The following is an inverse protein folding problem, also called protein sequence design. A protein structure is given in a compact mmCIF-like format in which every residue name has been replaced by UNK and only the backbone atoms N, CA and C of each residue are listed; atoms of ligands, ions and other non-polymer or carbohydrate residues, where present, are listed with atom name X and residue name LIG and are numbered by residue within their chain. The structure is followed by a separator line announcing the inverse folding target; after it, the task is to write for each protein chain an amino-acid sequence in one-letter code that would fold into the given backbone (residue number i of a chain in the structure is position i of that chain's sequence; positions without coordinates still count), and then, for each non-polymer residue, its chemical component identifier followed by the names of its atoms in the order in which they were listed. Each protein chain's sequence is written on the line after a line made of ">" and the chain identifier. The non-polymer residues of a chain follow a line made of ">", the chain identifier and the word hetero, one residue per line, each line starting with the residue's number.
data_IF_599415328580
#
_entry.id   IF_599415328580
#
_cell.length_a   1.000
_cell.length_b   1.000
_cell.length_c   1.000
_cell.angle_alpha   90.00
_cell.angle_beta   90.00
_cell.angle_gamma   90.00
#
_symmetry.space_group_name_H-M   'P 1'
#
loop_
_entity.id
_entity.type
_entity.pdbx_description
1 polymer ?
#
# COMPACT_ATOMS: atom_id res chain seq x y z
N UNK A 1 10.06 4.60 5.64
CA UNK A 1 11.30 3.54 5.57
C UNK A 1 10.66 3.09 7.62
N UNK A 2 10.60 1.25 7.41
CA UNK A 2 11.14 0.76 8.45
C UNK A 2 12.47 1.29 9.54
N UNK A 3 11.74 2.04 10.56
CA UNK A 3 12.80 2.39 11.58
C UNK A 3 13.57 1.21 12.13
N UNK A 4 14.78 1.50 11.74
CA UNK A 4 16.05 0.46 12.67
C UNK A 4 16.60 -0.54 11.25
N UNK A 5 15.95 -1.31 9.84
CA UNK A 5 16.28 -2.37 9.67
C UNK A 5 17.72 -1.86 8.94
N UNK A 6 17.65 -0.59 8.23
CA UNK A 6 19.53 -0.30 7.92
C UNK A 6 20.57 -0.24 9.05
N UNK A 7 20.13 -0.03 9.94
CA UNK A 7 20.86 0.22 11.14
C UNK A 7 21.69 -0.86 11.68
N UNK A 8 20.03 -2.37 11.85
CA UNK A 8 20.55 -3.78 12.23
C UNK A 8 21.59 -4.16 11.27
N UNK A 9 21.16 -4.16 9.86
CA UNK A 9 21.76 -4.55 8.88
C UNK A 9 23.03 -3.99 9.09
N UNK A 10 23.49 -2.76 8.77
CA UNK A 10 24.84 -2.14 9.03
C UNK A 10 25.73 -3.06 10.01
N UNK A 11 25.17 -3.65 11.46
CA UNK A 11 25.34 -3.49 12.18
C UNK A 11 25.80 -5.14 12.30
N UNK A 12 24.77 -6.50 11.68
CA UNK A 12 24.82 -6.94 11.20
C UNK A 12 26.11 -7.59 10.00
N UNK A 13 26.43 -6.45 9.72
CA UNK A 13 27.41 -7.25 8.25
C UNK A 13 28.95 -6.35 9.35
N UNK A 14 29.08 -5.63 10.21
CA UNK A 14 30.08 -5.40 11.34
C UNK A 14 30.39 -6.95 11.96
N UNK A 15 29.12 -6.91 12.63
CA UNK A 15 29.45 -8.72 13.42
C UNK A 15 29.94 -9.62 12.57
N UNK A 16 29.78 -9.76 11.36
CA UNK A 16 29.82 -10.51 10.22
C UNK A 16 31.64 -10.45 10.31
N UNK A 17 31.92 -9.21 9.49
CA UNK A 17 32.72 -8.89 9.58
C UNK A 17 34.04 -9.11 10.65
N UNK A 18 33.54 -8.96 11.82
CA UNK A 18 34.37 -9.51 12.86
C UNK A 18 34.48 -11.13 12.97
N UNK A 19 33.31 -11.65 12.78
CA UNK A 19 34.22 -13.03 12.30
C UNK A 19 34.82 -13.60 11.21
N UNK A 20 34.97 -12.74 9.98
CA UNK A 20 35.91 -12.98 9.01
C UNK A 20 37.07 -12.97 9.48
N UNK A 21 37.68 -11.60 10.69
CA UNK A 21 38.84 -11.33 11.27
C UNK A 21 38.90 -12.51 11.80
N UNK A 22 38.50 -12.91 12.91
CA UNK A 22 38.70 -13.91 14.60
C UNK A 22 38.09 -15.12 14.44
N UNK A 23 38.97 -15.97 13.49
CA UNK A 23 38.17 -17.77 13.45
C UNK A 23 37.89 -17.82 14.59
N UNK A 24 37.78 -18.03 16.12
CA UNK A 24 37.24 -17.91 16.79
C UNK A 24 36.19 -17.71 17.35
N UNK A 25 36.04 -16.39 16.90
CA UNK A 25 34.34 -15.82 17.09
C UNK A 25 33.56 -16.46 16.47
N UNK A 26 32.49 -17.06 17.18
CA UNK A 26 31.74 -17.77 16.28
C UNK A 26 30.30 -17.76 16.89
N UNK A 27 29.62 -16.58 17.35
CA UNK A 27 28.44 -16.60 18.32
C UNK A 27 27.25 -17.68 17.97
N UNK A 28 26.63 -18.57 18.50
CA UNK A 28 26.15 -19.15 18.86
C UNK A 28 25.82 -20.57 17.65
N UNK A 29 27.18 -20.89 17.47
CA UNK A 29 27.91 -21.73 16.73
C UNK A 29 27.86 -21.28 15.10
N UNK A 30 27.60 -20.01 14.58
CA UNK A 30 27.21 -19.42 13.17
C UNK A 30 28.54 -18.97 12.73
N UNK A 31 28.78 -19.48 11.40
CA UNK A 31 29.74 -19.11 10.14
C UNK A 31 29.67 -17.43 9.90
N UNK A 32 30.74 -17.06 9.42
CA UNK A 32 30.40 -15.84 8.50
C UNK A 32 29.18 -16.19 7.44
N UNK A 33 29.48 -16.77 6.58
CA UNK A 33 28.50 -17.65 5.92
C UNK A 33 26.74 -17.29 6.46
N UNK A 34 26.55 -17.79 7.26
CA UNK A 34 25.54 -18.10 8.23
C UNK A 34 24.64 -16.20 8.40
N UNK A 35 25.75 -15.49 8.91
CA UNK A 35 25.75 -14.27 9.36
C UNK A 35 24.99 -13.65 7.99
N UNK A 36 25.86 -13.77 6.76
CA UNK A 36 25.24 -13.25 5.44
C UNK A 36 24.04 -13.94 5.17
N UNK A 37 23.54 -15.15 5.36
CA UNK A 37 22.19 -15.66 5.20
C UNK A 37 21.11 -14.92 6.13
N UNK A 38 21.40 -14.38 7.31
CA UNK A 38 20.40 -13.63 7.74
C UNK A 38 20.57 -12.14 7.41
N UNK A 39 21.14 -11.66 7.00
CA UNK A 39 21.36 -10.51 6.58
C UNK A 39 20.60 -10.64 5.20
N UNK A 40 20.68 -11.15 4.28
CA UNK A 40 20.42 -11.37 2.81
C UNK A 40 18.73 -11.97 2.77
N UNK A 41 18.43 -12.44 4.36
CA UNK A 41 16.76 -12.46 4.29
C UNK A 41 16.10 -11.64 4.66
N UNK A 42 16.85 -10.56 5.61
CA UNK A 42 15.98 -9.14 6.00
C UNK A 42 16.38 -8.13 4.91
N UNK A 43 17.35 -8.34 3.96
CA UNK A 43 17.17 -7.52 2.11
C UNK A 43 16.41 -8.01 1.64
N UNK A 44 15.98 -8.87 1.37
CA UNK A 44 14.96 -9.81 0.70
C UNK A 44 13.58 -9.36 1.24
N UNK A 45 13.50 -9.37 2.34
CA UNK A 45 12.44 -9.31 3.02
C UNK A 45 11.84 -7.96 3.20
N UNK A 46 13.01 -6.60 2.73
CA UNK A 46 13.00 -5.21 2.84
C UNK A 46 12.14 -5.06 1.29
N UNK A 47 13.01 -5.69 0.55
CA UNK A 47 12.45 -5.54 -1.30
C UNK A 47 11.41 -6.15 -1.58
N UNK A 48 10.62 -7.02 -0.64
CA UNK A 48 9.61 -7.74 -0.53
C UNK A 48 8.28 -6.45 -0.42
N UNK A 49 8.53 -6.07 1.07
CA UNK A 49 7.72 -5.20 1.60
C UNK A 49 7.71 -3.80 0.40
N UNK A 50 8.67 -3.33 0.13
CA UNK A 50 8.52 -2.29 -0.51
C UNK A 50 7.97 -2.29 -2.24
N UNK A 51 8.02 -3.78 -2.71
CA UNK A 51 7.13 -4.00 -3.44
C UNK A 51 5.50 -3.89 -3.78
N UNK A 52 5.37 -4.57 -2.46
CA UNK A 52 3.87 -5.09 -2.25
C UNK A 52 3.48 -3.89 -1.58
N UNK A 53 4.06 -3.13 -0.68
CA UNK A 53 3.23 -1.57 -0.35
C UNK A 53 3.29 -0.47 -1.50
N UNK A 54 4.20 -0.46 -2.46
CA UNK A 54 4.16 0.16 -4.06
C UNK A 54 2.81 -0.01 -4.77
N UNK A 55 2.80 -1.44 -5.25
CA UNK A 55 1.60 -1.68 -5.50
C UNK A 55 0.52 -1.47 -5.07
N UNK A 56 0.44 -1.49 -3.77
CA UNK A 56 -1.30 -0.86 -2.77
C UNK A 56 -0.90 0.08 -3.03
N UNK A 57 -0.46 0.96 -3.38
CA UNK A 57 -0.33 2.76 -3.25
C UNK A 57 -0.73 2.99 -5.06
N UNK A 58 0.01 2.19 -5.96
CA UNK A 58 -0.52 2.48 -6.91
C UNK A 58 -2.02 1.96 -7.33
N UNK A 59 -2.84 0.75 -6.57
CA UNK A 59 -4.14 0.28 -6.61
C UNK A 59 -5.06 1.38 -5.61
N UNK A 60 -4.22 1.77 -4.89
CA UNK A 60 -5.19 3.03 -3.94
C UNK A 60 -5.77 4.61 -5.21
N UNK A 61 -4.25 4.92 -5.57
CA UNK A 61 -4.48 5.83 -7.04
C UNK A 61 -5.60 5.51 -8.02
N UNK A 62 -5.35 4.40 -8.52
CA UNK A 62 -6.40 3.47 -9.37
C UNK A 62 -7.41 3.86 -9.17
N UNK A 63 -7.78 3.64 -7.90
CA UNK A 63 -9.71 3.61 -7.32
C UNK A 63 -9.45 5.24 -7.09
N UNK A 64 -9.19 6.20 -6.46
CA UNK A 64 -9.16 7.35 -6.47
C UNK A 64 -9.74 7.96 -8.07
N UNK A 65 -8.64 7.89 -8.97
CA UNK A 65 -9.09 8.00 -10.38
C UNK A 65 -10.45 7.70 -10.85
N UNK A 66 -10.73 6.06 -10.90
CA UNK A 66 -11.53 5.47 -11.27
C UNK A 66 -13.34 6.26 -10.59
N UNK A 67 -12.76 7.00 -8.79
CA UNK A 67 -14.04 7.44 -8.26
C UNK A 67 -14.37 8.67 -8.62
N UNK A 68 -12.79 9.35 -8.98
CA UNK A 68 -12.93 11.00 -9.33
C UNK A 68 -13.90 11.22 -10.66
N UNK A 69 -13.65 10.03 -12.02
CA UNK A 69 -14.26 9.58 -13.33
C UNK A 69 -15.93 9.49 -12.86
N UNK A 70 -16.20 8.44 -12.03
CA UNK A 70 -17.57 8.52 -11.39
C UNK A 70 -18.14 9.40 -10.74
N UNK A 71 -17.47 10.26 -9.96
CA UNK A 71 -18.18 11.50 -9.79
C UNK A 71 -18.83 12.59 -10.41
N UNK A 72 -17.72 12.92 -11.25
CA UNK A 72 -17.55 13.78 -12.39
C UNK A 72 -18.88 13.48 -13.64
N UNK A 73 -19.14 12.43 -13.81
CA UNK A 73 -19.90 11.49 -14.59
C UNK A 73 -21.31 11.32 -13.82
N UNK A 74 -21.44 11.47 -12.54
CA UNK A 74 -22.70 11.66 -11.73
C UNK A 74 -22.64 13.38 -11.77
N UNK A 75 -21.93 13.79 -11.34
CA UNK A 75 -22.77 15.54 -11.50
C UNK A 75 -23.26 16.11 -12.93
N UNK A 76 -22.25 15.70 -14.14
CA UNK A 76 -22.92 15.81 -15.02
C UNK A 76 -23.73 15.43 -15.43
N UNK A 77 -24.26 14.16 -15.26
CA UNK A 77 -25.48 13.31 -15.89
C UNK A 77 -26.62 13.65 -14.87
N UNK A 78 -26.39 14.23 -13.67
CA UNK A 78 -27.95 15.12 -13.04
C UNK A 78 -28.44 16.21 -13.25
N UNK A 79 -28.07 17.38 -13.26
CA UNK A 79 -28.47 18.32 -14.45
C UNK A 79 -29.19 17.89 -15.60
N UNK A 80 -28.25 17.42 -16.54
CA UNK A 80 -28.49 17.12 -18.28
C UNK A 80 -29.84 16.29 -18.26
N UNK A 81 -30.16 14.89 -17.10
CA UNK A 81 -31.25 14.40 -17.09
C UNK A 81 -32.73 15.22 -16.69
N UNK A 82 -32.21 15.90 -15.87
CA UNK A 82 -33.22 17.00 -15.86
C UNK A 82 -33.29 17.76 -16.49
N UNK A 83 -32.49 18.42 -17.37
CA UNK A 83 -33.51 19.11 -18.85
C UNK A 83 -33.86 18.38 -19.71
N UNK A 84 -33.70 17.68 -19.53
CA UNK A 84 -34.52 16.71 -20.91
C UNK A 84 -35.27 15.75 -20.62
N UNK A 85 -35.65 15.37 -19.13
CA UNK A 85 -37.19 15.39 -18.21
C UNK A 85 -37.86 16.68 -18.04
N UNK A 86 -37.41 17.88 -18.41
CA UNK A 86 -38.12 18.88 -17.40
C UNK A 86 -39.93 19.01 -17.94
N UNK A 87 -40.10 18.48 -18.90
CA UNK A 87 -41.81 18.49 -18.78
C UNK A 87 -42.24 17.26 -18.61
N UNK A 88 -42.10 15.98 -18.20
CA UNK A 88 -42.00 15.06 -17.57
C UNK A 88 -42.23 14.81 -16.24
N UNK A 89 -43.45 15.68 -15.32
CA UNK A 89 -43.03 15.44 -13.95
C UNK A 89 -43.08 14.39 -12.88
N UNK A 90 -43.37 13.22 -13.74
CA UNK A 90 -43.05 11.44 -12.95
C UNK A 90 -41.09 11.36 -13.08
N UNK A 91 -40.36 11.31 -14.16
CA UNK A 91 -39.28 11.64 -14.25
C UNK A 91 -38.49 12.67 -13.68
N UNK A 92 -39.39 13.49 -13.95
CA UNK A 92 -38.19 14.57 -12.88
C UNK A 92 -38.76 14.88 -11.50
N UNK A 93 -39.87 14.18 -11.21
CA UNK A 93 -39.66 13.78 -9.42
C UNK A 93 -38.77 12.65 -9.00
N UNK A 94 -38.59 11.89 -9.88
CA UNK A 94 -37.41 10.53 -9.49
C UNK A 94 -36.32 11.07 -9.67
N UNK A 95 -35.69 11.70 -10.74
CA UNK A 95 -34.54 12.37 -10.54
C UNK A 95 -34.36 12.95 -9.11
N UNK A 96 -35.14 13.97 -8.95
CA UNK A 96 -35.07 15.24 -7.60
C UNK A 96 -34.58 13.87 -6.32
N UNK A 97 -35.07 12.83 -6.75
CA UNK A 97 -34.78 12.17 -5.38
C UNK A 97 -33.57 11.38 -5.44
N UNK A 98 -32.52 11.40 -6.49
CA UNK A 98 -31.07 11.30 -6.79
C UNK A 98 -30.37 12.08 -5.29
N UNK A 99 -29.23 11.23 -4.97
CA UNK A 99 -28.22 12.03 -3.75
C UNK A 99 -27.80 12.93 -5.08
N UNK A 100 -27.32 14.12 -4.73
CA UNK A 100 -26.98 15.35 -5.40
C UNK A 100 -25.22 15.31 -5.21
N UNK A 101 -25.31 15.15 -3.73
CA UNK A 101 -23.54 15.58 -3.19
C UNK A 101 -23.26 13.90 -2.64
N UNK A 102 -21.91 13.86 -2.97
CA UNK A 102 -21.04 12.82 -2.39
C UNK A 102 -19.73 13.46 -2.41
N UNK A 103 -18.89 13.21 -0.76
CA UNK A 103 -17.61 13.51 -0.27
C UNK A 103 -16.79 12.24 -0.18
N UNK A 104 -17.48 10.90 -0.19
CA UNK A 104 -16.31 9.82 -0.07
C UNK A 104 -16.15 8.94 -0.86
N UNK A 105 -15.57 8.09 -1.34
CA UNK A 105 -15.66 7.08 -2.22
C UNK A 105 -17.11 5.76 -2.38
N UNK A 106 -17.42 5.82 -0.77
CA UNK A 106 -18.89 5.13 -0.86
C UNK A 106 -19.98 5.57 -1.04
N UNK A 107 -20.13 7.42 -0.88
CA UNK A 107 -21.10 7.99 -1.38
C UNK A 107 -21.24 8.21 -2.78
N UNK A 108 -19.70 8.39 -3.35
CA UNK A 108 -20.00 8.29 -4.47
C UNK A 108 -20.54 7.04 -5.46
N UNK A 109 -20.10 6.03 -5.16
CA UNK A 109 -20.57 4.47 -5.70
C UNK A 109 -22.02 4.30 -5.24
N UNK A 110 -22.55 4.63 -3.93
CA UNK A 110 -23.57 4.46 -3.99
C UNK A 110 -25.03 5.69 -4.96
N UNK A 111 -24.16 6.90 -5.13
CA UNK A 111 -25.00 7.77 -5.96
C UNK A 111 -25.01 7.38 -7.76
N UNK A 112 -23.89 6.42 -7.81
CA UNK A 112 -23.55 5.83 -9.05
C UNK A 112 -24.52 5.19 -9.47
N UNK A 113 -25.11 3.80 -8.32
CA UNK A 113 -25.70 3.34 -8.07
C UNK A 113 -26.89 3.95 -8.43
N UNK A 114 -27.82 4.74 -7.57
CA UNK A 114 -29.20 5.28 -8.09
C UNK A 114 -29.42 5.73 -9.28
N UNK A 115 -28.25 6.40 -9.86
CA UNK A 115 -28.50 6.76 -11.00
C UNK A 115 -28.39 6.10 -11.61
N UNK A 116 -27.46 5.08 -12.23
CA UNK A 116 -27.68 3.71 -13.18
C UNK A 116 -29.45 3.24 -13.30
N UNK A 117 -29.49 2.95 -11.43
CA UNK A 117 -31.03 2.31 -11.39
C UNK A 117 -32.42 2.91 -11.97
N UNK A 118 -32.14 4.27 -11.50
CA UNK A 118 -33.07 5.19 -12.70
C UNK A 118 -32.93 5.36 -14.03
N UNK A 119 -31.62 5.63 -14.08
CA UNK A 119 -31.29 5.75 -16.16
C UNK A 119 -31.79 4.58 -16.77
N UNK A 120 -31.87 3.65 -16.24
CA UNK A 120 -32.66 2.18 -16.70
C UNK A 120 -33.97 2.33 -16.59
N UNK A 121 -35.09 2.99 -15.58
CA UNK A 121 -36.29 3.00 -15.72
C UNK A 121 -37.09 4.64 -16.49
N UNK A 122 -36.04 5.09 -16.81
CA UNK A 122 -36.45 6.22 -17.07
C UNK A 122 -37.32 6.05 -18.40
N UNK A 123 -37.67 6.59 -19.12
CA UNK A 123 -38.65 6.32 -21.04
C UNK A 123 -38.24 7.23 -21.76
N UNK A 124 -37.55 6.95 -23.23
CA UNK A 124 -37.30 7.55 -23.86
C UNK A 124 -37.56 9.10 -23.63
N UNK A 125 -36.26 10.14 -24.16
CA UNK A 125 -36.32 11.25 -23.79
C UNK A 125 -37.69 12.35 -24.45
N UNK A 126 -38.56 12.53 -23.91
CA UNK A 126 -39.76 13.31 -24.81
C UNK A 126 -39.63 13.94 -26.06
N UNK A 127 -40.02 13.34 -26.94
CA UNK A 127 -39.70 13.68 -28.97
C UNK A 127 -38.76 13.24 -29.64
N UNK A 128 -38.07 11.78 -28.28
CA UNK A 128 -36.90 11.38 -28.94
C UNK A 128 -37.19 9.74 -29.30
N UNK A 129 -37.13 9.16 -30.43
CA UNK A 129 -37.10 7.46 -30.46
C UNK A 129 -36.20 6.95 -30.09
N UNK A 130 -35.10 7.75 -29.51
CA UNK A 130 -33.81 6.77 -29.25
C UNK A 130 -33.26 7.13 -27.91
N UNK A 131 -33.07 6.09 -26.91
CA UNK A 131 -32.82 6.04 -25.41
C UNK A 131 -32.00 7.13 -25.03
N UNK A 132 -31.72 7.89 -23.82
CA UNK A 132 -31.27 8.58 -23.16
C UNK A 132 -29.54 8.59 -23.36
N UNK A 133 -29.25 10.06 -23.68
CA UNK A 133 -27.73 10.02 -23.26
C UNK A 133 -27.61 11.36 -22.61
N UNK A 134 -26.20 11.30 -21.22
CA UNK A 134 -26.22 12.46 -21.09
C UNK A 134 -25.62 13.21 -21.86
N UNK A 135 -24.88 12.77 -22.99
CA UNK A 135 -24.22 13.98 -23.83
C UNK A 135 -23.91 12.88 -25.00
N UNK A 136 -23.07 13.39 -25.95
CA UNK A 136 -23.14 12.73 -27.58
C UNK A 136 -22.35 11.01 -26.92
N UNK A 137 -21.84 10.94 -26.27
CA UNK A 137 -21.12 9.70 -25.95
C UNK A 137 -21.50 9.28 -24.89
N UNK A 138 -22.15 9.57 -23.67
CA UNK A 138 -22.26 9.01 -22.32
C UNK A 138 -23.80 8.62 -22.36
N UNK A 139 -23.40 7.45 -22.56
CA UNK A 139 -25.12 6.25 -22.11
C UNK A 139 -24.98 5.35 -20.91
N UNK A 140 -25.98 4.90 -21.00
CA UNK A 140 -26.30 3.94 -19.94
C UNK A 140 -25.06 2.66 -19.85
N UNK A 141 -24.38 2.11 -21.16
CA UNK A 141 -23.80 1.01 -20.75
C UNK A 141 -21.95 1.85 -20.47
N UNK A 142 -21.74 2.98 -21.00
CA UNK A 142 -20.89 3.99 -20.80
C UNK A 142 -20.31 4.21 -19.31
N UNK A 143 -21.82 5.02 -18.63
CA UNK A 143 -21.48 5.14 -17.65
C UNK A 143 -21.59 3.68 -16.30
N UNK A 144 -22.36 2.18 -16.49
CA UNK A 144 -22.29 1.52 -16.24
C UNK A 144 -20.79 0.72 -15.88
N UNK A 145 -19.92 0.97 -17.23
CA UNK A 145 -18.40 1.12 -16.73
C UNK A 145 -17.70 1.62 -16.31
N UNK A 146 -17.89 2.94 -15.58
CA UNK A 146 -17.45 3.50 -15.13
C UNK A 146 -17.48 3.11 -13.78
N UNK A 147 -18.74 2.78 -13.15
CA UNK A 147 -19.23 2.21 -12.05
C UNK A 147 -18.21 0.80 -11.67
N UNK A 148 -18.43 -0.12 -12.67
CA UNK A 148 -17.53 -1.27 -12.61
C UNK A 148 -16.43 -1.55 -12.10
N UNK A 149 -15.78 -0.41 -13.05
CA UNK A 149 -14.31 -0.05 -13.25
C UNK A 149 -13.63 0.16 -11.38
N UNK A 150 -14.75 1.08 -11.15
CA UNK A 150 -14.64 1.37 -9.67
C UNK A 150 -14.99 0.85 -8.11
N UNK A 151 -15.90 -0.31 -8.57
CA UNK A 151 -16.38 -1.20 -7.87
C UNK A 151 -14.80 -2.60 -7.88
N UNK A 152 -14.66 -2.98 -9.04
CA UNK A 152 -13.34 -3.34 -9.00
C UNK A 152 -12.40 -2.98 -8.17
N UNK A 153 -12.14 -1.88 -8.71
CA UNK A 153 -10.68 -1.49 -7.86
C UNK A 153 -10.70 -1.55 -6.08
N UNK A 154 -12.23 -1.04 -6.07
CA UNK A 154 -12.63 -1.25 -4.86
C UNK A 154 -12.38 -2.41 -3.93
N UNK A 155 -12.92 -3.61 -4.31
CA UNK A 155 -12.86 -4.93 -4.27
C UNK A 155 -11.47 -5.10 -4.47
N UNK A 156 -10.95 -5.06 -5.01
CA UNK A 156 -9.09 -5.56 -4.99
C UNK A 156 -8.34 -5.29 -4.27
N UNK A 157 -8.48 -4.17 -3.45
CA UNK A 157 -7.38 -3.58 -2.76
C UNK A 157 -7.23 -3.86 -0.85
N UNK A 158 -8.68 -5.01 -0.64
CA UNK A 158 -8.41 -5.76 0.25
C UNK A 158 -7.33 -6.95 0.11
N UNK A 159 -6.83 -7.29 -0.93
CA UNK A 159 -6.15 -8.29 -1.39
C UNK A 159 -5.17 -7.79 -1.41
N UNK A 160 -4.40 -6.54 -1.93
CA UNK A 160 -2.94 -6.14 -2.09
C UNK A 160 -2.70 -5.47 -0.58
N UNK A 161 -3.58 -4.78 0.43
CA UNK A 161 -4.09 -4.59 1.56
C UNK A 161 -3.10 -6.08 2.37
N UNK A 162 -3.50 -7.11 2.17
CA UNK A 162 -3.73 -8.26 3.34
C UNK A 162 -1.89 -8.90 3.02
N UNK A 163 -1.74 -8.64 1.39
CA UNK A 163 -0.14 -9.37 0.91
C UNK A 163 0.58 -8.25 1.70
N UNK A 164 0.48 -6.91 1.82
CA UNK A 164 1.50 -5.77 2.56
C UNK A 164 1.12 -6.21 3.79
N UNK A 165 0.56 -6.68 4.60
CA UNK A 165 0.34 -7.05 5.35
C UNK A 165 1.14 -8.08 6.14
N UNK A 166 0.85 -9.28 5.16
CA UNK A 166 1.97 -10.35 5.64
C UNK A 166 3.68 -9.98 5.07
N UNK A 167 3.69 -9.05 4.10
CA UNK A 167 5.51 -8.86 3.86
C UNK A 167 5.94 -8.08 4.98
N UNK A 168 5.07 -7.22 5.73
CA UNK A 168 5.48 -6.09 6.74
C UNK A 168 5.24 -7.05 8.03
N UNK A 169 5.07 -8.29 8.34
CA UNK A 169 5.44 -9.16 9.42
C UNK A 169 6.55 -10.36 9.36
N UNK A 170 6.63 -10.96 7.80
CA UNK A 170 8.11 -10.86 7.59
C UNK A 170 9.21 -10.37 7.99
N UNK A 171 8.96 -9.13 7.25
CA UNK A 171 10.14 -8.04 7.51
C UNK A 171 10.19 -7.36 8.86
N UNK A 172 9.01 -7.93 10.05
CA UNK A 172 9.20 -7.59 11.27
C UNK A 172 9.96 -9.15 12.33
N UNK A 173 9.78 -10.48 11.51
CA UNK A 173 10.16 -11.15 11.92
C UNK A 173 11.63 -11.25 11.60
N UNK A 174 12.01 -11.51 10.30
CA UNK A 174 13.73 -11.43 10.27
C UNK A 174 14.43 -10.65 10.78
N UNK A 175 14.06 -8.91 10.74
CA UNK A 175 14.39 -7.66 11.65
C UNK A 175 14.99 -8.37 12.69
N UNK A 176 13.85 -8.82 13.65
CA UNK A 176 13.85 -9.57 15.35
C UNK A 176 14.87 -10.53 15.28
N UNK A 177 14.62 -11.57 14.21
CA UNK A 177 16.09 -12.59 14.38
C UNK A 177 17.43 -12.11 13.99
N UNK A 178 17.63 -10.79 13.01
CA UNK A 178 18.74 -10.61 13.12
C UNK A 178 19.24 -9.42 13.87
N UNK A 179 18.20 -8.98 14.71
CA UNK A 179 18.71 -7.51 16.16
C UNK A 179 19.34 -8.94 17.45
N UNK A 180 18.17 -9.89 17.39
CA UNK A 180 18.70 -11.15 18.48
C UNK A 180 20.01 -11.61 18.10
N UNK A 181 20.34 -12.39 17.11
CA UNK A 181 21.38 -12.50 16.50
C UNK A 181 22.88 -11.81 17.05
N UNK A 182 22.64 -10.21 16.21
CA UNK A 182 23.83 -9.43 16.78
C UNK A 182 23.70 -8.80 18.31
N UNK A 183 22.97 -8.94 19.13
CA UNK A 183 23.12 -8.97 20.45
C UNK A 183 23.63 -9.59 20.83
N UNK A 184 23.27 -11.20 20.84
CA UNK A 184 23.70 -12.16 21.22
C UNK A 184 25.24 -12.09 20.89
N UNK A 185 25.45 -11.79 19.36
CA UNK A 185 26.96 -11.69 19.06
C UNK A 185 28.01 -10.84 20.06
N UNK A 186 27.28 -9.64 20.36
CA UNK A 186 28.34 -8.73 21.05
C UNK A 186 28.09 -9.25 22.80
N UNK A 187 27.39 -9.90 22.90
CA UNK A 187 27.21 -9.91 24.11
C UNK A 187 28.61 -11.46 24.58
N UNK A 188 28.58 -12.29 23.54
CA UNK A 188 29.92 -13.69 23.69
C UNK A 188 30.71 -13.00 23.11
N UNK A 189 31.03 -11.84 22.10
CA UNK A 189 32.11 -11.32 22.02
C UNK A 189 32.66 -10.67 23.17
N UNK A 190 31.68 -9.86 23.63
CA UNK A 190 32.26 -9.44 25.07
C UNK A 190 32.60 -10.35 26.01
N UNK A 191 32.25 -11.35 26.26
CA UNK A 191 32.74 -12.00 26.68
C UNK A 191 33.50 -13.30 27.13
N UNK A 192 34.17 -13.69 25.51
CA UNK A 192 35.09 -14.80 25.20
C UNK A 192 36.82 -14.10 24.69
N UNK A 193 36.62 -12.66 25.29
CA UNK A 193 37.57 -12.02 24.79
C UNK A 193 37.74 -11.00 25.79
N UNK A 194 39.19 -10.50 26.82
CA UNK A 194 39.39 -9.91 27.48
C UNK A 194 40.00 -8.73 26.90
N UNK A 195 39.20 -7.34 27.87
CA UNK A 195 39.25 -6.06 27.59
C UNK A 195 40.75 -6.10 27.40
N UNK A 196 41.38 -4.82 26.04
CA UNK A 196 42.84 -4.86 25.68
C UNK A 196 43.54 -6.01 24.94
N UNK A 197 42.74 -6.80 23.98
CA UNK A 197 43.21 -7.91 23.02
C UNK A 197 42.77 -7.64 21.84
N UNK A 198 43.45 -7.71 20.66
CA UNK A 198 43.34 -7.08 19.42
C UNK A 198 41.88 -7.85 19.16
N UNK A 199 41.55 -9.08 19.49
CA UNK A 199 40.15 -9.29 19.05
C UNK A 199 38.65 -8.99 19.77
N UNK A 200 39.47 -8.14 20.88
CA UNK A 200 38.23 -7.53 21.83
C UNK A 200 37.79 -5.95 21.14
N UNK A 201 39.13 -5.62 20.73
CA UNK A 201 38.83 -4.53 19.82
C UNK A 201 38.43 -3.99 19.20
N UNK A 202 38.18 -5.18 17.84
CA UNK A 202 37.66 -5.06 16.87
C UNK A 202 36.17 -5.28 17.18
N UNK A 203 35.77 -6.37 18.54
CA UNK A 203 34.23 -6.57 18.97
C UNK A 203 33.44 -5.04 19.36
N UNK A 204 34.31 -4.43 20.01
CA UNK A 204 34.10 -3.21 20.69
C UNK A 204 33.68 -1.50 19.71
N UNK A 205 34.19 -1.76 18.90
CA UNK A 205 34.29 -1.10 17.59
C UNK A 205 33.00 -1.05 16.69
N UNK A 206 32.49 -2.66 16.95
CA UNK A 206 30.83 -2.09 16.13
C UNK A 206 29.90 -1.83 16.92
N UNK A 207 29.11 -0.48 16.01
CA UNK A 207 28.22 0.18 16.45
C UNK A 207 27.10 -0.34 17.44
N UNK A 208 26.89 0.41 19.00
CA UNK A 208 25.75 -0.14 19.61
C UNK A 208 24.77 0.64 19.16
N UNK A 209 24.92 2.10 18.90
CA UNK A 209 23.79 2.70 18.63
C UNK A 209 24.03 3.56 17.15
N UNK A 210 22.29 3.86 16.59
CA UNK A 210 22.65 4.63 15.24
C UNK A 210 23.47 5.70 15.30
N UNK A 211 24.04 6.05 14.51
CA UNK A 211 24.88 6.86 14.20
C UNK A 211 23.77 8.41 14.39
N UNK A 212 23.93 9.15 15.21
CA UNK A 212 23.28 10.31 15.60
C UNK A 212 23.42 11.51 14.38
N UNK A 213 22.71 12.10 13.42
CA UNK A 213 22.48 12.62 12.76
C UNK A 213 23.03 13.98 13.48
N UNK A 214 24.29 14.64 13.33
CA UNK A 214 25.18 16.19 13.75
C UNK A 214 23.85 16.46 13.02
N UNK A 215 23.08 17.24 13.74
CA UNK A 215 21.87 18.60 13.18
C UNK A 215 23.27 19.62 13.11
N UNK A 216 23.64 19.55 11.91
CA UNK A 216 23.99 21.12 11.26
C UNK A 216 22.78 21.69 10.69
#
# INVERSE_FOLDING_TARGET
>A
MFKGVDFTTSQAQSVKSAMDQIPAYRPEGKTPANAQTLIDAVVTSQATFFNKNTTLDLMRGELQEAIDALHVACTQVYPIMKAVYRMDVGSLQAINRLPVTDRTIRETLVRGKAIKMLWAQLPNPPGSATAFKAWDTLDLAAFVALLLTAKTHQNGIAAFDQEQQLAQGDLHEKTETLENFVTTALIIGRAQFLPGTPEREVIDTIPTEPAHSARG
#
